data_IF_959257549185
#
_entry.id   IF_959257549185
#
_cell.length_a   1.000
_cell.length_b   1.000
_cell.length_c   1.000
_cell.angle_alpha   90.00
_cell.angle_beta   90.00
_cell.angle_gamma   90.00
#
_symmetry.space_group_name_H-M   'P 1'
#
loop_
_entity.id
_entity.type
_entity.pdbx_description
1 polymer ?
#
# COMPACT_ATOMS: atom_id res chain seq x y z
N UNK A 1 -4.71 -28.10 -18.75
CA UNK A 1 -4.03 -28.33 -17.66
C UNK A 1 -4.99 -28.20 -16.26
N UNK A 2 -5.10 -29.53 -15.79
CA UNK A 2 -6.12 -29.29 -14.15
C UNK A 2 -5.49 -28.39 -13.49
N UNK A 3 -5.93 -27.44 -12.68
CA UNK A 3 -5.63 -27.15 -12.21
C UNK A 3 -5.55 -27.00 -10.77
N UNK A 4 -5.57 -28.84 -10.80
CA UNK A 4 -5.00 -28.61 -9.10
C UNK A 4 -3.60 -29.99 -8.80
N UNK A 5 -3.00 -29.88 -9.95
CA UNK A 5 -1.83 -31.28 -10.51
C UNK A 5 -0.58 -29.92 -9.25
N UNK A 6 -0.64 -30.93 -8.42
CA UNK A 6 0.72 -30.79 -7.29
C UNK A 6 2.19 -30.89 -8.25
N UNK A 7 2.83 -29.69 -8.53
CA UNK A 7 4.01 -29.83 -9.17
C UNK A 7 5.01 -31.36 -8.76
N UNK A 8 5.59 -31.68 -9.74
CA UNK A 8 6.09 -33.30 -9.20
C UNK A 8 7.21 -33.57 -8.75
N UNK A 9 7.58 -32.20 -8.07
CA UNK A 9 8.72 -32.00 -7.14
C UNK A 9 8.49 -31.41 -5.97
N UNK A 10 7.12 -30.98 -5.79
CA UNK A 10 6.66 -30.37 -4.44
C UNK A 10 5.97 -31.49 -3.68
N UNK A 11 6.83 -31.97 -2.62
CA UNK A 11 6.34 -32.71 -1.39
C UNK A 11 5.69 -31.89 -0.52
N UNK A 12 4.12 -32.46 -0.27
CA UNK A 12 2.98 -31.81 0.52
C UNK A 12 3.34 -32.40 1.85
N UNK A 13 3.76 -31.17 2.90
CA UNK A 13 3.52 -30.98 4.18
C UNK A 13 2.73 -30.50 5.04
N UNK A 14 2.24 -30.79 6.10
CA UNK A 14 1.52 -29.82 6.87
C UNK A 14 1.50 -28.45 6.58
N UNK A 15 0.25 -27.78 6.84
CA UNK A 15 0.11 -26.45 6.77
C UNK A 15 0.99 -25.65 5.64
N UNK A 16 1.08 -26.27 4.22
CA UNK A 16 1.54 -26.08 3.18
C UNK A 16 0.47 -25.17 2.48
N UNK A 17 0.50 -23.86 1.96
CA UNK A 17 -0.34 -23.13 1.39
C UNK A 17 -0.75 -23.52 -0.09
N UNK A 18 -1.76 -23.51 -0.84
CA UNK A 18 -2.55 -23.19 -1.84
C UNK A 18 -3.15 -22.07 -2.32
N UNK A 19 -2.72 -21.79 -3.59
CA UNK A 19 -3.65 -20.51 -3.95
C UNK A 19 -3.97 -20.81 -5.19
N UNK A 20 -5.49 -20.93 -5.46
CA UNK A 20 -6.12 -20.50 -6.82
C UNK A 20 -6.36 -19.48 -7.36
N UNK A 21 -6.35 -19.23 -8.14
CA UNK A 21 -6.26 -17.55 -8.65
C UNK A 21 -7.58 -18.26 -9.98
N UNK A 22 -7.97 -16.85 -9.67
CA UNK A 22 -9.75 -16.59 -11.05
C UNK A 22 -9.37 -16.35 -12.29
N UNK A 23 -9.78 -17.25 -13.21
CA UNK A 23 -9.67 -17.68 -14.34
C UNK A 23 -9.58 -16.20 -15.34
N UNK A 24 -9.85 -15.23 -14.96
CA UNK A 24 -9.25 -13.81 -15.15
C UNK A 24 -7.62 -13.30 -15.03
N UNK A 25 -7.65 -13.74 -13.87
CA UNK A 25 -5.86 -13.86 -13.85
C UNK A 25 -4.85 -13.86 -15.39
N UNK A 26 -5.37 -15.26 -15.76
CA UNK A 26 -4.58 -15.40 -16.08
C UNK A 26 -3.41 -16.32 -15.61
N UNK A 27 -3.39 -16.44 -14.50
CA UNK A 27 -2.73 -17.05 -13.28
C UNK A 27 -2.88 -18.64 -12.65
N UNK A 28 -1.90 -19.43 -12.82
CA UNK A 28 -2.12 -21.05 -12.76
C UNK A 28 -1.98 -20.85 -11.16
N UNK A 29 -2.56 -22.30 -10.47
CA UNK A 29 -2.60 -22.36 -8.86
C UNK A 29 -1.25 -22.60 -8.54
N UNK A 30 -0.48 -22.04 -7.28
CA UNK A 30 0.45 -22.16 -6.86
C UNK A 30 0.28 -23.02 -5.76
N UNK A 31 1.90 -23.45 -5.42
CA UNK A 31 1.79 -24.29 -3.94
C UNK A 31 2.85 -23.44 -3.79
N UNK A 32 3.09 -23.36 -1.67
CA UNK A 32 3.87 -22.70 -0.75
C UNK A 32 4.10 -23.69 0.02
N UNK A 33 5.18 -24.11 0.59
CA UNK A 33 5.91 -24.17 1.88
C UNK A 33 5.26 -23.46 2.90
N UNK A 34 4.80 -23.49 4.53
CA UNK A 34 4.63 -22.76 5.02
C UNK A 34 5.87 -21.26 5.34
N UNK A 35 6.78 -21.89 5.46
CA UNK A 35 7.94 -20.91 5.68
C UNK A 35 8.24 -20.24 4.37
N UNK A 36 7.86 -20.68 3.48
CA UNK A 36 8.05 -19.57 2.22
C UNK A 36 6.77 -18.94 1.90
N UNK A 37 5.41 -18.86 2.48
CA UNK A 37 4.56 -18.04 2.60
C UNK A 37 4.73 -17.06 3.36
N UNK A 38 5.38 -15.85 3.06
CA UNK A 38 5.65 -14.74 3.32
C UNK A 38 4.33 -14.13 2.92
N UNK A 39 3.27 -13.84 3.68
CA UNK A 39 2.43 -12.20 3.17
C UNK A 39 3.23 -11.41 2.87
N UNK A 40 2.54 -10.44 1.86
CA UNK A 40 2.55 -9.45 0.67
C UNK A 40 3.58 -8.45 1.42
N UNK A 41 4.25 -8.44 2.70
CA UNK A 41 4.78 -7.64 3.50
C UNK A 41 5.82 -7.61 3.93
N UNK A 42 6.05 -8.29 4.92
CA UNK A 42 7.23 -8.69 5.69
C UNK A 42 8.65 -9.18 5.50
N UNK A 43 9.26 -9.18 4.84
CA UNK A 43 11.06 -9.27 5.37
C UNK A 43 11.66 -8.30 5.18
N UNK A 44 12.69 -7.97 6.04
CA UNK A 44 13.74 -7.34 5.76
C UNK A 44 14.79 -7.43 7.36
N UNK A 45 15.74 -7.98 7.08
CA UNK A 45 16.30 -8.47 8.39
C UNK A 45 17.61 -6.45 8.21
N UNK A 46 17.53 -6.63 9.65
CA UNK A 46 18.87 -5.36 9.82
C UNK A 46 19.82 -5.74 10.65
N UNK A 47 20.60 -5.92 10.40
CA UNK A 47 21.98 -6.01 10.89
C UNK A 47 22.71 -4.64 11.51
N UNK A 48 23.16 -4.85 12.71
CA UNK A 48 23.62 -3.62 13.24
C UNK A 48 25.17 -4.20 13.97
N UNK A 49 26.28 -3.48 13.49
CA UNK A 49 27.63 -4.14 14.36
C UNK A 49 27.92 -2.00 14.68
N UNK A 50 28.02 -2.18 16.38
CA UNK A 50 28.69 -1.48 17.39
C UNK A 50 30.42 -1.09 16.89
N UNK A 51 30.70 -0.10 16.99
CA UNK A 51 31.79 0.76 16.86
C UNK A 51 31.91 1.55 17.94
N UNK A 52 32.63 2.07 19.13
CA UNK A 52 33.91 2.25 19.74
C UNK A 52 33.57 3.90 20.09
N UNK A 53 34.10 4.50 21.33
CA UNK A 53 33.90 5.94 21.67
C UNK A 53 34.53 6.49 20.45
N UNK A 54 33.82 7.49 19.87
CA UNK A 54 34.54 8.35 18.86
C UNK A 54 34.69 10.27 19.46
N UNK A 55 36.03 10.66 19.15
CA UNK A 55 36.64 12.19 19.58
C UNK A 55 35.41 13.17 19.30
N UNK A 56 34.31 12.99 18.63
CA UNK A 56 33.53 14.10 18.58
C UNK A 56 32.01 13.08 18.52
N UNK A 57 31.11 13.76 18.92
CA UNK A 57 29.97 13.17 19.11
C UNK A 57 28.99 12.80 17.73
N UNK A 58 29.52 13.89 16.78
CA UNK A 58 29.18 13.88 14.99
C UNK A 58 29.90 13.41 14.19
N UNK A 59 31.33 12.12 14.85
CA UNK A 59 32.11 11.80 13.73
C UNK A 59 30.90 10.22 13.66
N UNK A 60 31.31 10.26 12.23
CA UNK A 60 32.31 10.31 11.19
C UNK A 60 31.89 11.83 10.11
N UNK A 61 31.09 12.48 10.64
CA UNK A 61 30.46 13.35 9.37
C UNK A 61 31.61 14.38 9.40
N UNK A 62 31.98 15.10 8.81
CA UNK A 62 32.96 16.30 8.40
C UNK A 62 32.79 17.60 9.40
N UNK A 63 31.10 17.22 9.26
CA UNK A 63 30.31 18.48 9.35
C UNK A 63 29.01 18.09 10.71
N UNK A 64 28.75 18.83 11.72
CA UNK A 64 27.49 18.77 12.37
C UNK A 64 26.54 18.82 11.80
N UNK A 65 26.08 19.90 10.70
CA UNK A 65 24.75 19.86 9.51
C UNK A 65 24.82 18.67 8.90
N UNK A 66 25.78 17.98 8.62
CA UNK A 66 25.89 16.59 8.05
C UNK A 66 25.18 15.50 8.65
N UNK A 67 26.10 15.78 10.24
CA UNK A 67 25.16 14.91 10.82
C UNK A 67 23.35 14.86 11.22
N UNK A 68 23.00 16.12 11.57
CA UNK A 68 21.57 16.95 11.68
C UNK A 68 20.78 16.16 10.52
N UNK A 69 21.35 16.22 9.15
CA UNK A 69 20.82 16.08 8.37
C UNK A 69 20.94 14.22 7.94
N UNK A 70 21.93 13.63 8.10
CA UNK A 70 21.73 12.05 8.02
C UNK A 70 20.68 11.57 9.27
N UNK A 71 20.82 12.47 10.52
CA UNK A 71 20.34 11.46 11.31
C UNK A 71 18.45 11.64 11.11
N UNK A 72 18.33 13.27 10.57
CA UNK A 72 16.82 13.10 10.26
C UNK A 72 16.44 12.36 8.83
N UNK A 73 17.25 12.07 8.21
CA UNK A 73 16.94 10.65 6.94
C UNK A 73 17.02 9.18 8.08
N UNK A 74 18.01 8.91 8.76
CA UNK A 74 17.34 7.90 9.27
C UNK A 74 16.62 7.68 10.11
N UNK A 75 15.92 8.72 11.19
CA UNK A 75 14.96 9.07 12.02
C UNK A 75 13.50 8.49 10.84
N UNK A 76 13.57 9.27 9.79
CA UNK A 76 12.64 9.52 8.65
C UNK A 76 12.79 7.76 7.92
N UNK A 77 13.51 6.98 8.28
CA UNK A 77 13.57 5.62 7.26
C UNK A 77 13.83 6.16 5.91
N UNK A 78 14.37 6.92 5.43
CA UNK A 78 14.50 7.02 3.97
C UNK A 78 15.20 6.45 3.14
N UNK A 79 14.87 5.66 2.28
CA UNK A 79 15.74 4.53 1.55
C UNK A 79 16.40 5.40 0.24
N UNK A 80 17.57 4.55 -0.12
CA UNK A 80 18.61 4.86 -0.82
C UNK A 80 18.33 6.19 -1.85
N UNK A 81 17.05 5.63 -2.56
CA UNK A 81 17.12 6.58 -3.71
C UNK A 81 16.09 8.14 -3.43
N UNK A 82 15.72 7.83 -2.11
CA UNK A 82 14.49 9.06 -1.36
C UNK A 82 16.04 10.17 -1.11
N UNK A 83 17.17 9.40 -0.19
CA UNK A 83 18.41 10.33 0.41
C UNK A 83 18.87 10.77 -0.90
N UNK A 84 19.01 9.83 -2.41
CA UNK A 84 19.16 10.85 -3.41
C UNK A 84 18.79 11.88 -3.77
N UNK A 85 17.58 11.70 -3.61
CA UNK A 85 16.73 12.69 -4.20
C UNK A 85 16.81 14.07 -3.24
N UNK A 86 16.76 13.59 -1.89
CA UNK A 86 16.93 14.82 -1.06
C UNK A 86 17.79 15.92 -1.03
N UNK A 87 19.33 14.77 -0.88
CA UNK A 87 20.59 15.39 -1.61
C UNK A 87 20.54 16.60 -2.60
N UNK A 88 19.74 15.86 -4.02
CA UNK A 88 20.03 16.70 -5.07
C UNK A 88 19.20 17.91 -4.66
N UNK A 89 18.06 17.93 -4.11
CA UNK A 89 16.97 18.97 -3.64
C UNK A 89 17.69 20.07 -3.11
N UNK A 90 18.48 19.59 -2.16
CA UNK A 90 19.34 20.65 -1.14
C UNK A 90 20.46 20.92 -2.03
N UNK A 91 21.87 20.70 -2.90
CA UNK A 91 22.52 20.93 -3.87
C UNK A 91 21.60 22.28 -4.94
N UNK A 92 20.58 21.83 -5.65
CA UNK A 92 19.53 22.65 -6.20
C UNK A 92 18.73 24.26 -5.14
N UNK A 93 18.61 24.38 -4.17
CA UNK A 93 18.04 24.97 -3.28
C UNK A 93 19.78 25.87 -3.35
N UNK A 94 20.81 25.22 -2.64
CA UNK A 94 21.93 26.37 -2.41
C UNK A 94 22.80 26.57 -4.01
N UNK A 95 22.46 26.16 -5.08
CA UNK A 95 22.62 26.74 -6.15
C UNK A 95 21.62 27.74 -6.57
N UNK A 96 20.54 27.72 -6.47
CA UNK A 96 19.34 28.63 -6.94
C UNK A 96 18.67 28.89 -5.78
N UNK A 97 18.35 30.02 -5.03
CA UNK A 97 18.21 30.37 -3.40
C UNK A 97 16.87 30.73 -3.53
N UNK A 98 16.97 31.19 -5.01
CA UNK A 98 15.68 32.48 -4.61
C UNK A 98 14.47 31.30 -5.16
N UNK A 99 15.00 30.05 -5.68
CA UNK A 99 14.03 28.92 -5.73
C UNK A 99 13.24 28.36 -4.84
N UNK A 100 14.06 28.25 -3.88
CA UNK A 100 13.36 27.86 -2.34
C UNK A 100 12.82 28.86 -1.62
N UNK A 101 11.14 28.51 -1.82
CA UNK A 101 10.44 29.07 -0.88
C UNK A 101 9.85 29.28 0.35
N UNK A 102 10.06 27.59 0.52
CA UNK A 102 9.45 27.21 1.19
C UNK A 102 10.08 26.84 3.04
N UNK A 103 9.72 28.06 3.88
CA UNK A 103 10.55 27.96 5.08
C UNK A 103 10.32 27.07 6.53
N UNK A 104 8.83 27.13 6.60
CA UNK A 104 8.61 26.28 7.45
C UNK A 104 7.75 24.76 7.00
N UNK A 105 7.14 24.44 7.85
CA UNK A 105 6.19 23.67 8.19
C UNK A 105 4.68 23.74 7.56
N UNK A 106 4.62 24.23 7.88
CA UNK A 106 2.96 25.57 8.02
C UNK A 106 2.63 25.89 6.26
N UNK A 107 3.78 26.20 5.79
CA UNK A 107 4.04 27.02 4.50
C UNK A 107 3.59 25.26 3.23
N UNK A 108 4.01 24.96 4.12
CA UNK A 108 3.78 23.59 3.26
C UNK A 108 2.45 23.07 3.33
N UNK A 109 1.72 23.11 4.81
CA UNK A 109 0.39 22.64 5.07
C UNK A 109 -0.50 23.84 4.32
N UNK A 110 -0.51 24.89 3.75
CA UNK A 110 -1.20 25.49 3.31
C UNK A 110 -1.44 25.44 2.50
N UNK A 111 0.29 25.65 1.15
CA UNK A 111 0.39 24.81 -0.08
C UNK A 111 -0.92 23.33 -0.33
N UNK A 112 -0.11 22.29 0.52
CA UNK A 112 -1.15 21.48 0.72
C UNK A 112 -2.50 21.26 0.77
N UNK A 113 -3.42 22.24 1.61
CA UNK A 113 -4.56 22.17 1.76
C UNK A 113 -4.61 23.45 0.29
N UNK A 114 -4.42 24.25 -0.33
CA UNK A 114 -4.76 24.83 -1.74
C UNK A 114 -4.63 23.61 -3.28
N UNK A 115 -3.38 22.75 -2.76
CA UNK A 115 -3.38 21.81 -3.70
C UNK A 115 -4.38 21.00 -3.80
N UNK A 116 -5.39 20.56 -2.06
CA UNK A 116 -6.21 19.63 -2.30
C UNK A 116 -7.47 20.09 -2.57
N UNK A 117 -7.94 21.80 -2.52
CA UNK A 117 -8.77 22.59 -2.85
C UNK A 117 -9.29 22.89 -4.28
N UNK A 118 -7.59 23.12 -5.16
CA UNK A 118 -7.63 22.88 -6.52
C UNK A 118 -7.90 21.79 -7.40
N UNK A 119 -6.88 20.52 -6.78
CA UNK A 119 -6.55 19.31 -7.41
C UNK A 119 -7.30 18.31 -7.13
N UNK A 120 -7.68 17.79 -5.87
CA UNK A 120 -9.10 16.94 -5.22
C UNK A 120 -10.50 17.03 -5.45
N UNK A 121 -11.16 15.81 -5.85
CA UNK A 121 -12.43 15.99 -5.32
C UNK A 121 -12.72 16.01 -3.81
N UNK A 122 -12.95 17.75 -3.31
CA UNK A 122 -13.31 17.88 -1.86
C UNK A 122 -14.45 16.84 -1.58
N UNK A 123 -14.60 17.05 0.04
CA UNK A 123 -15.86 16.89 0.57
C UNK A 123 -17.00 17.01 0.32
N UNK A 124 -18.25 16.55 -0.58
CA UNK A 124 -19.50 17.35 -0.59
C UNK A 124 -20.23 17.32 0.34
N UNK A 125 -20.64 18.52 0.88
CA UNK A 125 -21.46 18.46 2.22
C UNK A 125 -22.74 18.80 1.63
N UNK A 126 -23.69 17.16 2.46
CA UNK A 126 -25.28 17.33 1.89
C UNK A 126 -25.63 16.75 3.51
N UNK A 127 -27.17 17.73 3.66
CA UNK A 127 -27.78 17.56 4.59
C UNK A 127 -28.97 16.47 3.88
N UNK A 128 -28.72 15.08 5.06
CA UNK A 128 -29.83 14.23 4.82
C UNK A 128 -30.99 14.57 5.94
N UNK A 129 -32.08 14.40 5.58
CA UNK A 129 -33.24 14.75 6.79
C UNK A 129 -33.80 13.39 7.02
N UNK A 130 -34.00 13.24 8.44
CA UNK A 130 -34.50 11.75 8.59
C UNK A 130 -36.05 12.00 9.54
N UNK A 131 -36.97 11.26 9.20
CA UNK A 131 -38.00 11.32 9.83
C UNK A 131 -38.08 11.24 11.68
N UNK A 132 -37.90 11.65 12.04
CA UNK A 132 -37.82 10.94 13.99
C UNK A 132 -39.29 11.67 14.54
N UNK A 133 -40.18 10.36 15.16
CA UNK A 133 -41.44 11.23 16.20
C UNK A 133 -41.85 12.32 15.43
N UNK A 134 -42.58 12.37 14.37
CA UNK A 134 -43.29 13.04 13.34
C UNK A 134 -42.51 14.57 13.24
N UNK A 135 -41.01 14.80 13.44
CA UNK A 135 -40.36 15.71 13.33
C UNK A 135 -39.62 15.64 12.29
N UNK A 136 -39.00 16.66 11.22
CA UNK A 136 -37.71 16.29 10.58
C UNK A 136 -36.58 16.62 11.11
N UNK A 137 -35.64 15.41 11.35
CA UNK A 137 -34.27 16.34 11.72
C UNK A 137 -32.86 16.37 10.67
N UNK A 138 -32.18 17.55 10.82
CA UNK A 138 -31.57 17.72 9.35
C UNK A 138 -30.24 16.94 9.83
N UNK A 139 -29.16 16.57 8.98
CA UNK A 139 -28.15 16.01 9.11
C UNK A 139 -26.74 16.69 8.11
N UNK A 140 -25.64 17.32 8.42
CA UNK A 140 -25.06 17.92 8.29
C UNK A 140 -24.44 17.02 7.83
N UNK A 141 -23.99 16.13 6.63
CA UNK A 141 -22.86 15.11 6.52
C UNK A 141 -22.15 15.54 5.33
N UNK A 142 -20.94 15.00 5.69
CA UNK A 142 -19.93 15.12 4.28
C UNK A 142 -19.58 14.02 3.56
N UNK A 143 -19.67 13.77 2.49
CA UNK A 143 -19.61 12.72 1.22
C UNK A 143 -18.54 12.97 0.35
N UNK A 144 -18.00 11.59 0.10
CA UNK A 144 -17.36 11.92 -1.19
C UNK A 144 -18.41 11.15 -2.17
N UNK A 145 -18.44 11.45 -3.87
CA UNK A 145 -18.85 10.58 -4.40
C UNK A 145 -18.12 9.13 -4.93
N UNK A 146 -18.42 8.20 -4.47
CA UNK A 146 -18.02 6.79 -4.12
C UNK A 146 -17.10 6.61 -5.85
N UNK A 147 -17.97 6.93 -6.97
CA UNK A 147 -17.13 6.66 -8.21
C UNK A 147 -16.20 7.49 -8.32
N UNK A 148 -16.25 8.97 -8.58
CA UNK A 148 -15.69 9.79 -8.98
C UNK A 148 -13.95 9.19 -7.87
N UNK A 149 -13.98 8.81 -6.27
CA UNK A 149 -12.87 8.79 -5.34
C UNK A 149 -12.40 7.22 -5.85
N UNK A 150 -12.81 6.43 -6.28
CA UNK A 150 -12.58 5.18 -6.94
C UNK A 150 -11.85 5.50 -8.43
N UNK A 151 -12.64 6.56 -8.79
CA UNK A 151 -11.73 6.58 -10.28
C UNK A 151 -10.29 7.16 -9.76
N UNK A 152 -10.48 7.92 -9.12
CA UNK A 152 -9.06 9.17 -8.58
C UNK A 152 -8.19 8.12 -8.26
N UNK A 153 -8.23 6.92 -7.27
CA UNK A 153 -7.45 5.72 -6.82
C UNK A 153 -6.82 5.04 -8.41
N UNK A 154 -7.90 4.68 -9.20
CA UNK A 154 -7.53 3.67 -10.60
C UNK A 154 -6.55 4.78 -11.34
N UNK A 155 -6.56 5.53 -11.02
CA UNK A 155 -5.94 6.81 -12.33
C UNK A 155 -4.64 6.64 -11.74
N UNK A 156 -4.10 6.76 -10.46
CA UNK A 156 -2.74 7.14 -10.17
C UNK A 156 -1.92 5.60 -10.51
N UNK A 157 -1.02 6.12 -11.03
CA UNK A 157 0.29 4.68 -11.66
C UNK A 157 0.62 4.29 -10.94
N UNK A 158 0.93 5.06 -9.51
CA UNK A 158 1.57 4.78 -8.17
C UNK A 158 0.82 3.74 -7.40
N UNK A 159 -0.82 3.35 -7.69
CA UNK A 159 -1.54 2.76 -6.79
C UNK A 159 -2.00 1.43 -7.32
N UNK A 160 -2.38 2.11 -8.45
CA UNK A 160 -2.96 1.02 -9.55
C UNK A 160 -1.87 -0.53 -8.99
N UNK A 161 -0.73 -0.50 -9.42
CA UNK A 161 -0.18 -1.81 -9.64
C UNK A 161 0.08 -2.60 -7.85
N UNK A 162 -0.67 -1.78 -6.94
CA UNK A 162 -0.65 -2.41 -5.62
C UNK A 162 -2.09 -2.82 -5.53
N UNK A 163 -3.31 -3.02 -6.40
CA UNK A 163 -4.44 -3.35 -6.16
C UNK A 163 -4.52 -4.80 -6.99
N UNK A 164 -5.30 -5.83 -5.60
CA UNK A 164 -5.77 -6.99 -6.00
C UNK A 164 -6.92 -7.01 -7.05
N UNK A 165 -7.00 -7.16 -8.00
CA UNK A 165 -7.90 -6.84 -9.25
C UNK A 165 -8.66 -8.33 -8.87
N UNK A 166 -7.62 -9.19 -9.63
CA UNK A 166 -8.41 -10.75 -9.60
C UNK A 166 -8.89 -11.04 -8.15
N UNK A 167 -9.70 -12.34 -8.24
CA UNK A 167 -10.12 -13.00 -6.76
C UNK A 167 -9.15 -14.82 -6.62
N UNK A 168 -9.38 -14.87 -5.19
CA UNK A 168 -7.96 -15.35 -5.02
C UNK A 168 -8.56 -16.53 -4.14
N UNK A 169 -8.77 -18.23 -3.83
CA UNK A 169 -8.95 -18.68 -3.18
C UNK A 169 -7.62 -19.57 -2.26
N UNK A 170 -7.63 -19.26 -1.25
CA UNK A 170 -6.22 -19.83 -0.39
C UNK A 170 -6.86 -20.99 0.47
N UNK A 171 -6.22 -22.02 0.32
CA UNK A 171 -6.25 -23.15 1.36
C UNK A 171 -5.06 -23.55 2.03
N UNK A 172 -4.79 -24.23 3.08
CA UNK A 172 -3.88 -24.66 4.02
C UNK A 172 -4.04 -26.11 4.27
N UNK A 173 -3.33 -27.17 3.83
CA UNK A 173 -3.14 -28.37 4.05
C UNK A 173 -3.03 -29.07 5.36
N UNK A 174 -4.22 -29.37 5.79
CA UNK A 174 -4.16 -30.10 7.32
C UNK A 174 -3.41 -31.62 7.64
N UNK A 175 -2.89 -32.13 6.49
CA UNK A 175 -2.19 -33.31 6.49
C UNK A 175 -3.21 -34.02 6.15
N UNK A 176 -4.07 -33.83 5.44
CA UNK A 176 -5.21 -35.21 4.88
C UNK A 176 -5.32 -34.62 3.57
N UNK A 177 -6.20 -33.00 3.89
CA UNK A 177 -6.72 -32.69 2.63
C UNK A 177 -6.37 -30.75 2.94
N UNK A 178 -7.40 -30.25 1.95
CA UNK A 178 -6.94 -28.90 1.65
C UNK A 178 -7.77 -27.82 2.23
N UNK A 179 -7.89 -27.74 3.72
CA UNK A 179 -9.18 -26.61 4.38
C UNK A 179 -8.88 -25.08 3.62
N UNK A 180 -10.39 -24.71 3.32
CA UNK A 180 -10.53 -23.44 2.81
C UNK A 180 -9.90 -22.38 3.68
N UNK A 181 -9.21 -21.13 3.50
CA UNK A 181 -9.41 -20.26 4.89
C UNK A 181 -9.49 -18.57 4.27
N UNK A 182 -10.52 -17.89 4.45
CA UNK A 182 -10.44 -16.27 4.04
C UNK A 182 -9.73 -15.47 5.56
N UNK A 183 -8.92 -14.89 4.91
CA UNK A 183 -7.73 -13.86 5.64
C UNK A 183 -8.84 -12.09 5.10
N UNK A 184 -8.57 -12.39 4.15
CA UNK A 184 -8.73 -10.68 3.07
C UNK A 184 -10.05 -10.70 2.17
N UNK A 185 -10.57 -9.65 2.19
CA UNK A 185 -12.10 -10.11 0.98
C UNK A 185 -11.90 -10.09 -0.20
N UNK A 186 -10.89 -9.68 -0.77
CA UNK A 186 -10.39 -10.50 -2.32
C UNK A 186 -10.27 -12.05 -2.40
N UNK A 187 -10.21 -12.17 -0.99
CA UNK A 187 -10.50 -13.92 -1.15
C UNK A 187 -11.88 -14.84 -1.26
N UNK A 188 -12.81 -14.07 -0.68
CA UNK A 188 -13.44 -14.12 -0.22
C UNK A 188 -14.81 -14.76 -1.50
N UNK A 189 -15.91 -15.43 -1.31
CA UNK A 189 -16.52 -15.96 -2.24
C UNK A 189 -17.08 -15.14 -3.45
N UNK A 190 -18.36 -14.12 -2.69
CA UNK A 190 -18.90 -13.30 -3.20
C UNK A 190 -17.91 -12.33 -4.29
N UNK A 191 -16.79 -11.80 -4.34
CA UNK A 191 -15.73 -11.27 -5.09
C UNK A 191 -15.39 -12.52 -6.11
N UNK A 192 -15.03 -13.28 -6.07
CA UNK A 192 -14.86 -14.77 -6.83
C UNK A 192 -16.25 -14.65 -7.91
N UNK A 193 -17.16 -14.74 -7.05
CA UNK A 193 -18.53 -15.28 -7.88
C UNK A 193 -19.24 -13.75 -8.68
N UNK A 194 -18.86 -12.49 -8.52
CA UNK A 194 -19.14 -11.33 -9.27
C UNK A 194 -18.02 -11.38 -10.28
N UNK A 195 -16.96 -11.79 -10.51
CA UNK A 195 -15.96 -12.39 -11.11
C UNK A 195 -16.62 -12.85 -12.82
N UNK A 196 -17.32 -14.38 -12.32
CA UNK A 196 -17.52 -15.18 -12.61
C UNK A 196 -18.75 -14.27 -13.49
N UNK A 197 -19.59 -14.05 -13.07
CA UNK A 197 -21.15 -13.74 -14.05
C UNK A 197 -20.40 -12.58 -15.22
N UNK A 198 -19.67 -11.48 -14.82
CA UNK A 198 -18.97 -10.29 -15.57
C UNK A 198 -18.43 -11.30 -17.13
N UNK A 199 -18.03 -12.34 -16.69
CA UNK A 199 -17.54 -13.28 -18.46
C UNK A 199 -18.62 -13.62 -19.42
N UNK A 200 -19.67 -13.65 -18.93
CA UNK A 200 -21.12 -14.39 -19.30
C UNK A 200 -21.56 -13.21 -20.42
N UNK A 201 -21.15 -11.90 -19.87
CA UNK A 201 -21.86 -10.88 -20.57
C UNK A 201 -21.33 -10.08 -22.18
N UNK A 202 -20.27 -10.72 -21.93
CA UNK A 202 -19.29 -10.34 -23.48
C UNK A 202 -19.67 -11.35 -24.46
N UNK A 203 -20.96 -11.35 -25.17
CA UNK A 203 -20.78 -12.60 -26.25
C UNK A 203 -21.76 -11.95 -27.45
#
# INVERSE_FOLDING_TARGET
MDADTIPPDFSLLPDDIKICFHPNSHQATQFFHFEGYQGPHYARPMESDASTPRARPWAPFRTRLNFEIAELMLESHLNTKQVDVLLSLFQKAINHPDDFTLSRARDLEKIWAEARQTRGTGFEHKTITVPYKKAEIPFQVSVRPLWSWIMELVDDPNLVPLFWWDAERHYRYGGKEWERFVDEPWMANDWWDIQVINVQCTS
#
